data_IF_102125781122
#
_entry.id   IF_102125781122
#
_cell.length_a   1.000
_cell.length_b   1.000
_cell.length_c   1.000
_cell.angle_alpha   90.00
_cell.angle_beta   90.00
_cell.angle_gamma   90.00
#
_symmetry.space_group_name_H-M   'P 1'
#
loop_
_entity.id
_entity.type
_entity.pdbx_description
1 polymer ?
#
# COMPACT_ATOMS: atom_id res chain seq x y z
N UNK A 1 2.23 -7.90 -5.69
CA UNK A 1 3.62 -6.68 -5.61
C UNK A 1 4.51 -7.08 -4.92
N UNK A 2 5.76 -7.55 -5.24
CA UNK A 2 6.90 -7.63 -4.85
C UNK A 2 7.05 -6.70 -3.40
N UNK A 3 6.73 -6.91 -2.24
CA UNK A 3 7.45 -5.74 -1.50
C UNK A 3 8.61 -6.39 0.05
N UNK A 4 9.32 -5.26 -0.14
CA UNK A 4 10.49 -5.48 0.73
C UNK A 4 10.18 -6.13 2.57
N UNK A 5 11.18 -7.01 2.74
CA UNK A 5 11.00 -7.43 4.23
C UNK A 5 10.41 -6.56 5.30
N UNK A 6 11.01 -5.26 4.77
CA UNK A 6 10.01 -4.50 5.96
C UNK A 6 8.95 -3.91 5.84
N UNK A 7 8.26 -4.19 5.07
CA UNK A 7 6.91 -3.51 4.84
C UNK A 7 5.79 -4.77 4.95
N UNK A 8 5.62 -4.59 6.06
CA UNK A 8 4.51 -5.82 6.65
C UNK A 8 2.86 -5.10 6.51
N UNK A 9 2.16 -5.89 6.42
CA UNK A 9 1.32 -5.62 6.25
C UNK A 9 0.18 -4.50 7.48
N UNK A 10 0.95 -4.86 9.06
CA UNK A 10 0.00 -4.55 10.15
C UNK A 10 0.63 -3.14 10.22
N UNK A 11 2.07 -2.65 9.64
CA UNK A 11 2.70 -0.94 9.30
C UNK A 11 2.29 -0.37 8.52
N UNK A 12 1.51 -1.19 7.17
CA UNK A 12 0.28 -0.91 6.30
C UNK A 12 -0.91 -0.18 7.18
N UNK A 13 -1.31 -1.01 7.72
CA UNK A 13 -2.99 -0.98 8.55
C UNK A 13 -2.51 0.15 9.20
N UNK A 14 -1.63 0.40 10.27
CA UNK A 14 -1.24 1.23 10.99
C UNK A 14 -1.25 2.71 10.68
N UNK A 15 -0.38 2.66 9.20
CA UNK A 15 -0.66 3.96 8.21
C UNK A 15 -1.91 4.45 7.35
N UNK A 16 -2.75 3.33 7.52
CA UNK A 16 -3.76 3.54 6.58
C UNK A 16 -4.68 3.49 7.42
N UNK A 17 -4.89 3.63 8.59
CA UNK A 17 -6.24 3.84 9.24
C UNK A 17 -6.88 5.26 9.25
N UNK A 18 -8.51 4.62 9.16
CA UNK A 18 -9.03 5.87 8.26
C UNK A 18 -9.33 5.84 6.74
N UNK A 19 -8.16 5.01 6.20
CA UNK A 19 -8.68 4.91 4.79
C UNK A 19 -9.51 3.56 4.23
N UNK A 20 -10.22 4.59 3.17
CA UNK A 20 -11.64 3.11 2.28
C UNK A 20 -10.24 2.09 1.92
N UNK A 21 -10.94 1.35 1.42
CA UNK A 21 -9.87 0.38 0.46
C UNK A 21 -9.57 0.59 -0.91
N UNK A 22 -10.04 1.33 -1.84
CA UNK A 22 -10.27 2.01 -2.96
C UNK A 22 -8.14 3.55 -2.61
N UNK A 23 -8.85 3.35 -1.16
CA UNK A 23 -7.27 4.70 -1.10
C UNK A 23 -6.26 3.64 -0.80
N UNK A 24 -6.18 2.27 -0.07
CA UNK A 24 -5.33 1.68 0.04
C UNK A 24 -4.67 1.05 -0.85
N UNK A 25 -5.90 0.57 -2.00
CA UNK A 25 -5.25 0.38 -3.65
C UNK A 25 -4.37 1.34 -4.03
N UNK A 26 -5.49 2.38 -3.92
CA UNK A 26 -4.27 3.54 -4.87
C UNK A 26 -2.90 3.59 -4.06
N UNK A 27 -2.74 3.55 -2.57
CA UNK A 27 -1.16 4.12 -2.35
C UNK A 27 -0.69 2.58 -2.91
N UNK A 28 -0.67 1.09 -2.58
CA UNK A 28 -0.35 0.58 -3.52
C UNK A 28 0.39 0.40 -4.65
N UNK A 29 -0.57 0.82 -5.31
CA UNK A 29 -0.34 1.45 -6.81
C UNK A 29 0.36 2.27 -6.84
N UNK A 30 0.42 3.49 -6.62
CA UNK A 30 1.56 4.69 -6.29
C UNK A 30 3.08 4.61 -5.76
N UNK A 31 2.44 3.06 -4.96
CA UNK A 31 4.09 2.69 -4.16
C UNK A 31 5.28 1.98 -5.48
N UNK A 32 3.83 1.24 -6.19
CA UNK A 32 4.74 0.39 -7.37
C UNK A 32 5.44 1.44 -8.44
N UNK A 33 4.57 2.37 -8.50
CA UNK A 33 5.17 3.44 -9.60
C UNK A 33 6.40 4.27 -8.94
N UNK A 34 6.10 4.68 -7.70
CA UNK A 34 7.11 5.24 -7.08
C UNK A 34 8.84 4.17 -7.52
N UNK A 35 8.40 2.80 -7.09
CA UNK A 35 9.44 2.40 -7.25
C UNK A 35 9.86 2.14 -8.31
N UNK A 36 9.45 1.82 -9.59
CA UNK A 36 9.66 2.11 -10.63
C UNK A 36 10.09 3.40 -11.27
N UNK A 37 9.67 4.28 -10.93
CA UNK A 37 10.42 5.71 -11.11
C UNK A 37 11.82 5.87 -10.21
N UNK A 38 11.91 5.40 -9.24
CA UNK A 38 13.25 5.50 -8.41
C UNK A 38 13.98 4.63 -9.60
N UNK A 39 13.76 3.20 -9.81
CA UNK A 39 14.31 1.69 -10.59
C UNK A 39 14.18 1.36 -10.97
N UNK A 40 14.00 1.52 -12.68
CA UNK A 40 13.10 0.60 -13.59
C UNK A 40 13.42 -0.91 -13.81
N UNK A 41 14.52 -1.12 -13.27
CA UNK A 41 15.02 -2.67 -12.54
C UNK A 41 14.38 -2.99 -11.22
N UNK A 42 13.98 -2.17 -11.05
CA UNK A 42 13.27 -2.84 -9.42
C UNK A 42 12.17 -3.01 -8.96
N UNK A 43 12.09 -4.49 -8.57
CA UNK A 43 10.57 -5.20 -8.38
C UNK A 43 10.28 -5.39 -6.96
N UNK A 44 10.94 -4.19 -6.25
CA UNK A 44 10.94 -4.43 -4.73
C UNK A 44 10.40 -3.27 -4.44
N UNK A 45 9.24 -3.23 -3.82
CA UNK A 45 8.21 -1.71 -3.03
C UNK A 45 8.84 -1.78 -1.78
N UNK A 46 9.69 -0.61 -1.53
CA UNK A 46 10.03 -0.35 0.11
C UNK A 46 9.58 0.59 0.40
N UNK A 47 9.63 0.87 2.10
CA UNK A 47 8.66 1.70 2.80
C UNK A 47 9.10 2.83 2.60
N UNK A 48 10.20 3.51 1.48
CA UNK A 48 10.12 4.64 1.16
C UNK A 48 9.33 5.09 0.22
N UNK A 49 9.21 3.97 -0.59
CA UNK A 49 8.02 4.22 -1.62
C UNK A 49 6.38 4.53 -1.34
N UNK A 50 6.14 3.71 -0.13
CA UNK A 50 4.82 3.77 0.41
C UNK A 50 4.53 5.10 1.50
N UNK A 51 5.65 5.95 2.02
CA UNK A 51 5.72 6.84 2.20
C UNK A 51 5.47 7.98 1.37
N UNK A 52 6.56 8.25 0.08
CA UNK A 52 5.89 9.02 -0.78
C UNK A 52 4.39 8.84 -1.27
N UNK A 53 3.98 7.18 -1.61
CA UNK A 53 2.19 7.42 -2.20
C UNK A 53 1.13 7.67 -1.03
N UNK A 54 1.94 7.70 0.69
CA UNK A 54 0.48 7.97 1.46
C UNK A 54 1.19 9.51 1.25
N UNK A 55 2.15 10.34 1.25
CA UNK A 55 2.19 11.67 0.96
C UNK A 55 1.14 12.02 -0.25
N UNK A 56 1.23 11.22 -1.37
CA UNK A 56 0.61 11.93 -2.65
C UNK A 56 -1.01 11.64 -2.46
N UNK A 57 -1.10 10.50 -1.93
CA UNK A 57 -2.67 9.58 -1.66
C UNK A 57 -3.48 10.72 -0.61
N UNK A 58 -4.17 11.96 -0.63
CA UNK A 58 -4.79 12.22 -0.07
C UNK A 58 -6.03 11.70 0.71
N UNK A 59 -6.42 11.37 1.54
CA UNK A 59 -7.76 10.49 1.72
C UNK A 59 -8.72 11.74 1.58
N UNK A 60 -9.70 11.01 0.40
CA UNK A 60 -10.86 11.67 0.25
C UNK A 60 -11.85 11.55 1.05
N UNK A 61 -11.76 10.29 1.90
CA UNK A 61 -13.26 9.94 2.46
C UNK A 61 -12.57 10.72 3.82
N UNK A 62 -12.78 12.20 4.09
CA UNK A 62 -13.13 12.57 5.42
C UNK A 62 -14.23 12.33 6.08
N UNK A 63 -14.08 11.19 6.98
CA UNK A 63 -14.46 10.99 8.41
C UNK A 63 -16.16 10.20 7.97
N UNK A 64 -16.75 10.16 6.81
CA UNK A 64 -18.57 9.50 6.11
C UNK A 64 -18.68 8.30 5.84
N UNK A 65 -17.58 7.33 5.22
CA UNK A 65 -17.71 5.97 5.20
C UNK A 65 -17.63 5.07 6.11
N UNK A 66 -18.93 4.53 6.52
CA UNK A 66 -18.45 3.21 7.94
C UNK A 66 -17.79 2.02 7.09
N UNK A 67 -16.85 1.24 7.64
CA UNK A 67 -16.66 -0.54 7.79
C UNK A 67 -16.17 -0.77 6.40
N UNK A 68 -14.77 -0.83 5.79
CA UNK A 68 -14.74 -2.40 5.56
C UNK A 68 -12.93 -2.13 4.71
N UNK A 69 -12.30 -2.15 5.97
CA UNK A 69 -10.78 -1.74 5.31
C UNK A 69 -9.53 -3.02 5.56
N UNK A 70 -10.12 -3.74 6.91
CA UNK A 70 -9.46 -4.90 7.55
C UNK A 70 -9.61 -5.68 6.36
N UNK A 71 -10.67 -6.24 5.67
CA UNK A 71 -10.46 -7.79 5.03
C UNK A 71 -10.16 -7.15 3.55
N UNK A 72 -9.82 -5.97 3.12
CA UNK A 72 -9.72 -6.03 2.02
C UNK A 72 -7.67 -5.85 1.62
N UNK A 73 -6.99 -5.19 2.66
CA UNK A 73 -5.54 -5.92 2.85
C UNK A 73 -5.29 -6.94 3.35
N UNK A 74 -6.19 -7.66 3.45
CA UNK A 74 -5.62 -9.24 3.49
C UNK A 74 -6.50 -10.13 2.21
N UNK A 75 -6.94 -9.72 1.79
CA UNK A 75 -7.60 -9.90 0.24
C UNK A 75 -6.42 -9.89 -0.55
N UNK A 76 -6.48 -8.44 -0.59
CA UNK A 76 -5.11 -8.18 -1.90
C UNK A 76 -3.32 -9.19 -1.63
N UNK A 77 -3.51 -9.49 -0.51
CA UNK A 77 -2.45 -10.26 0.10
C UNK A 77 -2.19 -11.98 -0.27
N UNK A 78 -3.67 -12.01 -0.55
CA UNK A 78 -3.99 -13.46 -0.94
C UNK A 78 -3.80 -14.05 -2.07
N UNK A 79 -3.23 -13.26 -3.48
CA UNK A 79 -4.01 -13.34 -4.35
C UNK A 79 -2.48 -13.81 -5.33
N UNK A 80 -1.34 -13.10 -4.57
CA UNK A 80 0.13 -13.06 -4.78
C UNK A 80 1.02 -13.78 -3.72
N UNK A 81 1.10 -15.02 -4.43
CA UNK A 81 2.32 -15.39 -3.47
C UNK A 81 3.30 -14.45 -3.12
N UNK A 82 3.62 -14.17 -1.54
CA UNK A 82 4.40 -12.95 -1.53
C UNK A 82 5.92 -13.31 -1.16
N UNK A 83 6.07 -12.64 -2.71
CA UNK A 83 7.63 -12.65 -3.26
C UNK A 83 8.23 -11.24 -2.38
N UNK A 84 8.42 -11.91 -1.00
CA UNK A 84 9.94 -10.90 -0.62
C UNK A 84 10.93 -11.27 -1.33
N UNK A 85 11.16 -10.20 -1.67
CA UNK A 85 12.95 -9.89 -1.97
C UNK A 85 13.12 -9.91 -0.94
#
# INVERSE_FOLDING_TARGET
>A
MPTAHDVTPDSLADHTDGYSGAEVVSVCHEAALFALQEDISSICVRWGHFRSALAAVTPRTGADMNATSRNLAYSLYEVDHVQNC
#
